data_IF_187219646165
#
_entry.id   IF_187219646165
#
_cell.length_a   1.000
_cell.length_b   1.000
_cell.length_c   1.000
_cell.angle_alpha   90.00
_cell.angle_beta   90.00
_cell.angle_gamma   90.00
#
_symmetry.space_group_name_H-M   'P 1'
#
loop_
_entity.id
_entity.type
_entity.pdbx_description
1 polymer ?
#
# COMPACT_ATOMS: atom_id res chain seq x y z
N UNK A 1 -13.47 -30.05 -29.61
CA UNK A 1 -13.21 -29.88 -27.87
C UNK A 1 -13.06 -28.50 -28.09
N UNK A 2 -14.03 -28.24 -26.69
CA UNK A 2 -13.50 -26.83 -26.25
C UNK A 2 -12.75 -26.92 -25.07
N UNK A 3 -12.11 -26.06 -25.45
CA UNK A 3 -11.17 -25.81 -23.83
C UNK A 3 -12.49 -24.94 -22.92
N UNK A 4 -11.88 -25.86 -21.52
CA UNK A 4 -13.33 -25.37 -20.59
C UNK A 4 -12.65 -24.00 -20.22
N UNK A 5 -13.60 -22.78 -19.86
CA UNK A 5 -13.45 -21.77 -20.09
C UNK A 5 -12.67 -21.24 -18.63
N UNK A 6 -11.89 -22.05 -17.74
CA UNK A 6 -10.80 -22.00 -16.87
C UNK A 6 -9.73 -21.60 -17.17
N UNK A 7 -9.01 -22.39 -18.21
CA UNK A 7 -7.90 -22.58 -18.73
C UNK A 7 -7.30 -21.35 -19.28
N UNK A 8 -8.14 -20.31 -20.03
CA UNK A 8 -7.67 -19.44 -20.29
C UNK A 8 -7.93 -18.39 -19.68
N UNK A 9 -8.28 -18.34 -18.78
CA UNK A 9 -8.61 -17.20 -17.55
C UNK A 9 -7.31 -17.66 -16.75
N UNK A 10 -6.97 -18.63 -16.35
CA UNK A 10 -6.02 -18.74 -14.67
C UNK A 10 -4.75 -18.54 -15.84
N UNK A 11 -4.56 -18.92 -17.16
CA UNK A 11 -2.83 -18.20 -17.55
C UNK A 11 -3.31 -17.03 -17.77
N UNK A 12 -4.33 -15.88 -18.24
CA UNK A 12 -3.97 -14.77 -18.07
C UNK A 12 -4.33 -13.80 -16.44
N UNK A 13 -4.87 -14.41 -15.48
CA UNK A 13 -4.55 -14.35 -14.18
C UNK A 13 -2.84 -14.76 -14.10
N UNK A 14 -2.28 -15.87 -14.29
CA UNK A 14 -0.73 -15.54 -13.78
C UNK A 14 -0.10 -14.82 -14.38
N UNK A 15 -0.59 -14.16 -16.12
CA UNK A 15 0.55 -13.42 -16.86
C UNK A 15 0.20 -11.97 -16.06
N UNK A 16 -1.14 -11.79 -15.89
CA UNK A 16 -1.36 -10.67 -14.67
C UNK A 16 -0.43 -10.04 -13.65
N UNK A 17 -0.77 -11.49 -12.90
CA UNK A 17 0.24 -11.55 -11.63
C UNK A 17 1.90 -11.15 -11.70
N UNK A 18 2.79 -12.03 -13.02
CA UNK A 18 3.79 -11.95 -12.87
C UNK A 18 4.06 -10.20 -13.37
N UNK A 19 3.23 -9.56 -14.00
CA UNK A 19 3.40 -8.54 -14.67
C UNK A 19 3.32 -7.01 -13.33
N UNK A 20 2.63 -7.58 -12.50
CA UNK A 20 2.48 -6.96 -11.24
C UNK A 20 3.35 -7.01 -10.46
N UNK A 21 4.22 -7.93 -10.21
CA UNK A 21 5.22 -8.50 -9.72
C UNK A 21 6.57 -7.97 -9.90
N UNK A 22 6.37 -7.89 -11.05
CA UNK A 22 7.90 -7.63 -11.68
C UNK A 22 7.48 -5.53 -11.91
N UNK A 23 6.67 -5.24 -12.35
CA UNK A 23 6.29 -3.46 -11.69
C UNK A 23 6.47 -3.10 -10.31
N UNK A 24 6.35 -4.05 -9.29
CA UNK A 24 6.77 -3.80 -7.76
C UNK A 24 7.82 -3.86 -7.65
N UNK A 25 8.50 -4.61 -8.59
CA UNK A 25 10.41 -4.83 -7.91
C UNK A 25 10.56 -3.66 -8.68
N UNK A 26 10.30 -3.25 -9.80
CA UNK A 26 11.01 -2.11 -10.40
C UNK A 26 10.90 -0.64 -9.73
N UNK A 27 9.30 -0.76 -9.38
CA UNK A 27 9.40 0.54 -8.28
C UNK A 27 10.30 0.22 -6.91
N UNK A 28 10.39 -1.00 -6.56
CA UNK A 28 11.34 -0.75 -5.49
C UNK A 28 13.12 -0.71 -5.68
N UNK A 29 12.72 -0.58 -7.10
CA UNK A 29 14.59 0.33 -7.63
C UNK A 29 14.34 1.48 -7.71
N UNK A 30 13.46 1.89 -8.16
CA UNK A 30 13.32 3.68 -8.46
C UNK A 30 12.21 4.00 -7.48
N UNK A 31 12.65 4.54 -6.11
CA UNK A 31 11.42 4.96 -5.32
C UNK A 31 11.93 6.75 -5.61
N UNK A 32 10.47 7.01 -5.66
CA UNK A 32 10.47 8.34 -5.79
C UNK A 32 10.86 9.07 -4.50
N UNK A 33 11.42 10.55 -4.48
CA UNK A 33 11.83 11.15 -3.20
C UNK A 33 11.22 10.87 -2.07
N UNK A 34 10.15 11.04 -2.10
CA UNK A 34 8.82 11.17 -1.19
C UNK A 34 8.55 9.35 -0.47
N UNK A 35 8.58 8.91 -1.26
CA UNK A 35 8.44 7.01 -1.28
C UNK A 35 9.96 7.02 -0.28
N UNK A 36 11.04 7.20 -0.76
CA UNK A 36 12.60 7.20 0.17
C UNK A 36 12.11 7.45 1.22
N UNK A 37 11.55 8.99 1.18
CA UNK A 37 11.58 9.80 2.84
C UNK A 37 10.81 8.66 4.09
N UNK A 38 9.73 8.61 3.15
CA UNK A 38 8.73 7.42 4.01
C UNK A 38 9.19 5.99 4.46
N UNK A 39 10.00 5.58 3.31
CA UNK A 39 11.09 4.15 3.64
C UNK A 39 11.99 4.56 4.87
N UNK A 40 12.47 5.29 5.12
CA UNK A 40 13.24 5.98 6.34
C UNK A 40 12.94 5.93 7.47
N UNK A 41 11.44 6.30 6.97
CA UNK A 41 10.84 6.35 8.57
C UNK A 41 10.45 4.95 9.03
N UNK A 42 9.85 4.17 7.64
CA UNK A 42 9.23 2.95 8.23
C UNK A 42 10.21 1.71 8.52
N UNK A 43 11.78 1.70 7.54
CA UNK A 43 12.09 0.67 7.21
C UNK A 43 12.82 -0.05 8.40
N UNK A 44 12.88 -1.46 8.37
CA UNK A 44 13.74 -2.09 9.70
C UNK A 44 12.80 -1.89 10.95
N UNK A 45 11.86 -1.85 11.08
CA UNK A 45 10.77 -1.67 11.79
C UNK A 45 10.94 -0.47 13.15
N UNK A 46 11.56 0.20 12.12
CA UNK A 46 11.75 1.71 12.86
C UNK A 46 10.42 2.56 14.21
N UNK A 47 9.34 1.85 13.47
CA UNK A 47 8.24 2.71 14.51
C UNK A 47 7.49 1.29 15.23
N UNK A 48 8.21 0.05 15.10
CA UNK A 48 7.95 -0.94 16.24
C UNK A 48 7.23 -1.82 15.60
N UNK A 49 6.40 -1.63 14.11
CA UNK A 49 6.04 -1.83 12.96
C UNK A 49 7.10 -2.39 11.98
N UNK A 50 6.37 -3.75 11.42
CA UNK A 50 6.84 -4.45 9.97
C UNK A 50 6.45 -3.99 8.60
N UNK A 51 7.06 -2.55 7.98
CA UNK A 51 6.43 -2.43 6.79
C UNK A 51 7.19 -3.23 5.40
N UNK A 52 6.44 -3.58 4.75
CA UNK A 52 6.52 -3.86 3.33
C UNK A 52 6.56 -2.74 1.93
N UNK A 53 7.68 -2.71 1.52
CA UNK A 53 7.45 -1.56 0.37
C UNK A 53 7.18 -2.18 -0.53
N UNK A 54 6.27 -1.36 -1.95
CA UNK A 54 5.83 -1.95 -2.94
C UNK A 54 5.00 -3.59 -3.20
N UNK A 55 4.27 -3.70 -2.43
CA UNK A 55 3.61 -4.73 -1.84
C UNK A 55 2.45 -4.98 -2.84
N UNK A 56 2.14 -6.30 -3.26
CA UNK A 56 0.71 -6.65 -3.60
C UNK A 56 -0.36 -7.21 -2.39
N UNK A 57 -1.57 -6.29 -2.68
CA UNK A 57 -2.31 -6.61 -1.46
C UNK A 57 -4.03 -6.70 -1.95
N UNK A 58 -3.92 -7.84 -2.02
CA UNK A 58 -5.80 -8.51 -3.13
C UNK A 58 -5.39 -7.64 -4.26
N UNK A 59 -4.53 -8.10 -5.03
CA UNK A 59 -4.42 -7.61 -6.48
C UNK A 59 -3.89 -5.97 -6.53
N UNK A 60 -4.05 -5.28 -5.55
CA UNK A 60 -3.72 -4.10 -5.91
C UNK A 60 -1.50 -3.67 -5.34
N UNK A 61 -1.01 -2.97 -6.16
CA UNK A 61 0.14 -2.75 -5.85
C UNK A 61 0.11 -1.70 -4.50
N UNK A 62 0.18 -1.34 -3.29
CA UNK A 62 0.49 -0.52 -2.77
C UNK A 62 2.42 -0.19 -2.09
N UNK A 63 2.49 1.13 -2.19
CA UNK A 63 3.05 1.80 -1.41
C UNK A 63 4.05 0.95 -0.19
N UNK A 64 3.68 0.84 0.70
CA UNK A 64 3.83 0.31 2.05
C UNK A 64 2.39 -0.19 2.97
N UNK A 65 2.88 -1.70 2.89
CA UNK A 65 1.61 -1.98 3.96
C UNK A 65 2.44 -2.94 4.52
N UNK A 66 1.52 -3.26 5.80
CA UNK A 66 2.29 -3.60 7.47
C UNK A 66 0.64 -4.67 7.95
N UNK A 67 1.38 -5.40 7.55
CA UNK A 67 -0.02 -6.74 7.93
C UNK A 67 -0.34 -7.03 9.10
N UNK A 68 0.14 -6.56 9.88
CA UNK A 68 -0.22 -6.80 11.77
C UNK A 68 -0.82 -5.55 12.08
N UNK A 69 -1.10 -5.09 11.36
CA UNK A 69 -2.29 -3.97 11.80
C UNK A 69 -3.32 -3.32 10.58
N UNK A 70 -2.72 -4.10 9.41
CA UNK A 70 -3.54 -4.28 8.40
C UNK A 70 -3.55 -2.75 7.97
N UNK A 71 -2.54 -2.11 7.30
CA UNK A 71 -2.12 -0.69 7.45
C UNK A 71 -1.57 -0.67 6.00
N UNK A 72 -2.20 0.25 5.25
CA UNK A 72 -1.63 0.86 3.82
C UNK A 72 -1.00 2.27 4.35
N UNK A 73 0.03 2.43 3.87
CA UNK A 73 0.44 3.93 3.79
C UNK A 73 1.17 4.59 2.55
N UNK A 74 0.80 5.40 1.80
CA UNK A 74 0.85 6.23 0.62
C UNK A 74 1.74 6.92 0.16
N UNK A 75 2.41 7.45 -0.76
CA UNK A 75 2.91 8.73 -1.10
C UNK A 75 1.97 9.25 -2.24
N UNK A 76 1.37 10.39 -2.44
CA UNK A 76 0.40 11.25 -2.84
C UNK A 76 1.34 11.71 -3.98
N UNK A 77 1.51 11.29 -5.81
CA UNK A 77 1.93 12.28 -6.52
C UNK A 77 0.99 12.77 -7.15
N UNK A 78 1.46 13.80 -8.06
CA UNK A 78 0.86 14.60 -9.19
C UNK A 78 -0.76 13.70 -10.31
N UNK A 79 -0.28 12.05 -10.09
CA UNK A 79 -0.87 11.42 -11.27
C UNK A 79 -2.45 11.18 -10.46
N UNK A 80 -2.51 11.22 -9.16
CA UNK A 80 -3.48 11.51 -8.04
C UNK A 80 -4.73 12.19 -8.12
N UNK A 81 -4.10 13.48 -9.00
CA UNK A 81 -5.23 14.67 -8.82
C UNK A 81 -6.22 14.79 -9.91
N UNK A 82 -5.92 13.84 -11.17
CA UNK A 82 -6.69 13.73 -12.17
C UNK A 82 -8.16 13.17 -11.23
N UNK A 83 -9.11 13.20 -12.20
CA UNK A 83 -11.18 12.92 -11.65
C UNK A 83 -10.95 10.99 -11.50
N UNK A 84 -9.61 11.01 -13.06
CA UNK A 84 -9.71 9.07 -13.03
C UNK A 84 -8.94 8.58 -12.00
N UNK A 85 -7.90 9.30 -11.76
CA UNK A 85 -7.40 8.91 -10.71
C UNK A 85 -7.68 8.57 -9.21
N UNK A 86 -8.25 9.94 -9.00
CA UNK A 86 -9.11 9.75 -7.62
C UNK A 86 -10.47 8.67 -7.62
N UNK A 87 -10.94 8.42 -8.91
CA UNK A 87 -12.08 7.36 -8.79
C UNK A 87 -11.46 6.17 -8.19
N UNK A 88 -10.35 5.53 -8.99
CA UNK A 88 -9.61 4.26 -9.45
C UNK A 88 -8.89 4.59 -7.31
N UNK A 89 -8.20 5.20 -6.91
CA UNK A 89 -8.21 5.41 -5.79
C UNK A 89 -9.07 5.19 -4.17
N UNK A 90 -10.53 5.86 -4.74
CA UNK A 90 -11.67 5.87 -4.23
C UNK A 90 -12.41 4.04 -4.31
N UNK A 91 -11.95 3.46 -5.49
CA UNK A 91 -12.88 2.31 -5.49
C UNK A 91 -11.78 1.16 -4.70
N UNK A 92 -10.72 1.56 -4.69
CA UNK A 92 -9.32 0.33 -4.34
C UNK A 92 -9.52 0.86 -2.83
N UNK A 93 -9.93 1.97 -2.25
CA UNK A 93 -9.89 2.23 -0.78
C UNK A 93 -11.03 1.61 0.13
N UNK A 94 -12.11 1.44 -0.84
CA UNK A 94 -13.48 1.21 -0.53
C UNK A 94 -13.37 -0.34 -0.76
N UNK A 95 -12.78 -1.12 -1.43
CA UNK A 95 -12.38 -2.23 -1.58
C UNK A 95 -11.07 -2.98 -0.24
N UNK A 96 -10.21 -2.26 0.07
CA UNK A 96 -9.37 -2.52 1.08
C UNK A 96 -10.52 -2.69 2.63
N UNK A 97 -10.90 -1.29 2.53
CA UNK A 97 -11.73 -0.63 3.59
C UNK A 97 -12.63 -2.12 4.51
N UNK A 98 -13.21 -3.03 2.86
CA UNK A 98 -13.94 -3.95 3.43
C UNK A 98 -13.76 -4.99 3.82
N UNK A 99 -12.14 -5.50 3.72
CA UNK A 99 -11.88 -6.03 4.25
C UNK A 99 -10.77 -5.94 5.34
N UNK A 100 -11.14 -4.67 6.24
CA UNK A 100 -10.63 -4.16 7.67
C UNK A 100 -9.23 -3.64 7.04
N UNK A 101 -8.65 -3.42 5.78
CA UNK A 101 -7.63 -2.86 5.63
C UNK A 101 -7.94 -1.25 5.46
N UNK A 102 -7.18 -0.37 6.19
CA UNK A 102 -7.09 1.21 6.31
C UNK A 102 -5.99 1.69 5.42
N UNK A 103 -6.21 2.65 4.63
CA UNK A 103 -5.45 3.34 3.66
C UNK A 103 -4.91 4.69 4.05
N UNK A 104 -3.71 5.42 4.32
CA UNK A 104 -3.52 6.45 4.95
C UNK A 104 -2.49 7.10 3.74
N UNK A 105 -2.62 8.45 3.26
CA UNK A 105 -2.18 8.72 1.80
C UNK A 105 -1.35 10.29 2.09
N UNK A 106 -0.40 10.11 2.11
CA UNK A 106 0.08 11.32 2.26
C UNK A 106 0.77 12.06 0.81
N UNK A 107 0.40 13.21 0.93
CA UNK A 107 0.93 14.83 -0.35
C UNK A 107 2.72 14.31 0.10
N UNK A 108 3.15 14.34 -1.52
CA UNK A 108 4.83 14.63 -1.14
C UNK A 108 4.99 15.87 -0.57
N UNK A 109 4.92 16.18 -1.27
CA UNK A 109 5.20 17.70 -0.42
C UNK A 109 5.07 18.27 1.27
N UNK A 110 4.01 17.43 1.85
CA UNK A 110 4.44 16.90 3.50
C UNK A 110 5.23 16.13 3.61
N UNK A 111 5.30 14.68 2.96
CA UNK A 111 6.14 14.02 3.40
C UNK A 111 7.26 14.54 3.35
N UNK A 112 8.29 15.37 2.63
CA UNK A 112 9.37 15.69 2.59
C UNK A 112 9.50 17.41 3.18
N UNK A 113 8.59 17.81 3.49
CA UNK A 113 8.40 19.03 4.24
C UNK A 113 8.68 18.88 5.42
N UNK A 114 7.65 17.71 6.10
CA UNK A 114 7.65 17.23 7.84
C UNK A 114 7.59 15.75 7.75
N UNK A 115 8.58 15.60 7.49
CA UNK A 115 8.69 13.77 7.57
C UNK A 115 8.38 13.39 8.87
N UNK A 116 8.73 13.85 9.75
CA UNK A 116 8.80 13.52 11.40
C UNK A 116 7.50 13.45 12.06
N UNK A 117 6.27 14.56 11.64
CA UNK A 117 4.92 14.63 11.89
C UNK A 117 4.19 13.55 11.03
N UNK A 118 4.76 13.24 9.90
CA UNK A 118 4.20 12.56 9.09
C UNK A 118 4.42 10.98 9.45
N UNK A 119 5.81 10.44 10.07
CA UNK A 119 6.45 9.39 10.85
C UNK A 119 5.25 9.02 11.84
N UNK A 120 4.97 10.54 12.94
CA UNK A 120 4.59 10.29 14.04
C UNK A 120 2.61 9.90 14.29
N UNK A 121 2.21 10.13 13.02
CA UNK A 121 0.97 10.20 12.43
C UNK A 121 0.89 8.56 11.76
N UNK A 122 1.85 8.08 11.37
CA UNK A 122 1.78 6.60 10.82
C UNK A 122 2.05 5.67 12.55
N UNK A 123 2.53 6.27 12.97
CA UNK A 123 3.11 5.63 14.39
C UNK A 123 0.95 5.12 15.34
N UNK A 124 1.02 6.81 15.59
CA UNK A 124 -0.40 6.50 16.57
C UNK A 124 -1.43 5.65 15.78
N UNK A 125 -1.27 5.67 14.50
CA UNK A 125 -2.42 5.17 13.72
C UNK A 125 -2.13 3.69 13.66
N UNK A 126 -0.92 3.20 13.66
CA UNK A 126 -0.88 1.79 13.82
C UNK A 126 -0.63 1.09 15.40
N UNK A 127 -0.44 2.21 16.43
CA UNK A 127 -0.53 1.64 17.65
C UNK A 127 -2.31 1.40 18.36
N UNK A 128 -3.18 2.45 17.29
CA UNK A 128 -4.71 2.40 17.43
C UNK A 128 -5.46 1.08 17.22
N UNK A 129 -4.40 0.70 16.06
CA UNK A 129 -5.19 -0.28 15.63
C UNK A 129 -4.91 -1.62 16.00
N UNK A 130 -3.28 -1.49 16.16
CA UNK A 130 -3.09 -2.57 17.41
C UNK A 130 -3.92 -2.86 18.38
N UNK A 131 -4.22 -1.88 19.47
CA UNK A 131 -5.41 -1.92 20.47
C UNK A 131 -6.60 -2.69 20.23
N UNK A 132 -7.28 -2.20 18.72
CA UNK A 132 -8.40 -2.20 18.33
C UNK A 132 -8.50 -3.79 18.02
N UNK A 133 -6.95 -4.56 17.69
CA UNK A 133 -7.36 -6.07 16.96
C UNK A 133 -7.02 -6.52 18.25
N UNK A 134 -6.31 -6.30 19.62
CA UNK A 134 -6.36 -7.35 20.51
C UNK A 134 -7.15 -8.07 21.34
N UNK A 135 -7.43 -8.92 21.45
CA UNK A 135 -8.73 -9.52 22.05
C UNK A 135 -8.97 -8.48 23.72
N UNK A 136 -9.83 -8.29 23.86
CA UNK A 136 -9.87 -7.38 25.25
C UNK A 136 -10.14 -8.96 26.47
N UNK A 137 -9.34 -8.98 27.62
CA UNK A 137 -9.22 -9.83 28.37
C UNK A 137 -10.03 -9.52 29.42
#
# INVERSE_FOLDING_TARGET
MRAGPGTTGLKIRKKAKREKLKFARDMRLRPTPAEAALWECLRMGRLGFKFRRQAIVRGYIVDFWCPQVRLVVEADGAGHFTAKGRAWDWQRDHALAALGILTMRFRNERILDDQQAVCSEIFDVAVRRLRERQPQV
#
